data_IF_524044800905
#
_entry.id   IF_524044800905
#
_cell.length_a   1.000
_cell.length_b   1.000
_cell.length_c   1.000
_cell.angle_alpha   90.00
_cell.angle_beta   90.00
_cell.angle_gamma   90.00
#
_symmetry.space_group_name_H-M   'P 1'
#
loop_
_entity.id
_entity.type
_entity.pdbx_description
1 polymer ?
#
# COMPACT_ATOMS: atom_id res chain seq x y z
N UNK A 1 2.73 -44.47 -25.62
CA UNK A 1 2.28 -43.61 -26.57
C UNK A 1 3.03 -42.36 -27.05
N UNK A 2 4.21 -41.48 -27.78
CA UNK A 2 4.73 -40.37 -27.90
C UNK A 2 4.30 -39.32 -27.75
N UNK A 3 4.44 -38.83 -26.28
CA UNK A 3 4.10 -37.36 -25.67
C UNK A 3 3.67 -36.20 -26.91
N UNK A 4 5.06 -36.27 -27.87
CA UNK A 4 4.55 -35.22 -29.25
C UNK A 4 3.71 -35.47 -29.71
N UNK A 5 3.07 -36.84 -30.05
CA UNK A 5 1.64 -37.14 -30.93
C UNK A 5 0.60 -36.72 -30.20
N UNK A 6 0.41 -37.33 -28.63
CA UNK A 6 -0.40 -36.63 -28.06
C UNK A 6 -0.59 -35.49 -27.91
N UNK A 7 -0.16 -34.23 -28.47
CA UNK A 7 0.15 -32.66 -28.46
C UNK A 7 -0.43 -32.47 -29.68
N UNK A 8 0.25 -33.04 -31.08
CA UNK A 8 -0.56 -32.92 -32.20
C UNK A 8 -2.14 -32.94 -32.18
N UNK A 9 -2.36 -33.89 -31.44
CA UNK A 9 -3.89 -34.71 -31.63
C UNK A 9 -5.03 -33.56 -30.84
N UNK A 10 -4.34 -33.67 -29.61
CA UNK A 10 -4.84 -32.33 -28.88
C UNK A 10 -5.21 -31.09 -29.19
N UNK A 11 -4.03 -30.10 -30.22
CA UNK A 11 -3.75 -29.63 -30.72
C UNK A 11 -5.04 -29.26 -32.47
N UNK A 12 -4.90 -30.40 -33.03
CA UNK A 12 -5.53 -30.73 -33.71
C UNK A 12 -7.26 -30.18 -33.57
N UNK A 13 -7.62 -31.11 -31.88
CA UNK A 13 -9.29 -31.55 -32.10
C UNK A 13 -9.42 -30.02 -31.01
N UNK A 14 -8.63 -29.09 -30.60
CA UNK A 14 -9.08 -27.79 -30.53
C UNK A 14 -9.76 -26.76 -31.56
N UNK A 15 -8.87 -27.00 -32.87
CA UNK A 15 -8.68 -26.19 -34.35
C UNK A 15 -10.21 -26.72 -34.67
N UNK A 16 -11.04 -27.90 -34.33
CA UNK A 16 -11.88 -28.68 -35.17
C UNK A 16 -13.56 -27.95 -34.76
N UNK A 17 -13.13 -27.52 -32.94
CA UNK A 17 -14.67 -27.08 -32.59
C UNK A 17 -14.11 -25.31 -31.99
N UNK A 18 -13.49 -24.57 -32.91
CA UNK A 18 -12.97 -23.26 -32.43
C UNK A 18 -14.60 -22.30 -31.41
N UNK A 19 -15.65 -22.37 -31.55
CA UNK A 19 -16.30 -21.82 -30.66
C UNK A 19 -16.74 -22.21 -29.77
N UNK A 20 -16.84 -23.37 -29.34
CA UNK A 20 -16.85 -23.83 -28.20
C UNK A 20 -15.83 -24.46 -27.09
N UNK A 21 -14.21 -24.28 -27.65
CA UNK A 21 -13.02 -24.33 -27.29
C UNK A 21 -13.01 -22.52 -26.41
N UNK A 22 -13.21 -21.47 -27.56
CA UNK A 22 -13.27 -20.19 -27.08
C UNK A 22 -14.36 -20.02 -25.63
N UNK A 23 -15.46 -20.32 -25.69
CA UNK A 23 -16.09 -20.36 -24.80
C UNK A 23 -15.62 -20.89 -23.40
N UNK A 24 -14.79 -21.95 -23.09
CA UNK A 24 -14.61 -22.33 -22.15
C UNK A 24 -13.44 -21.74 -21.60
N UNK A 25 -12.63 -21.52 -22.76
CA UNK A 25 -11.08 -20.41 -22.58
C UNK A 25 -11.79 -19.48 -22.06
N UNK A 26 -12.97 -18.54 -22.36
CA UNK A 26 -13.59 -17.41 -21.90
C UNK A 26 -13.57 -17.14 -20.46
N UNK A 27 -13.85 -18.30 -19.86
CA UNK A 27 -14.07 -18.09 -18.50
C UNK A 27 -13.01 -18.73 -17.63
N UNK A 28 -11.72 -19.16 -18.17
CA UNK A 28 -10.35 -19.13 -17.80
C UNK A 28 -9.73 -17.90 -18.01
N UNK A 29 -9.45 -17.23 -19.27
CA UNK A 29 -9.28 -15.67 -19.65
C UNK A 29 -9.45 -14.67 -18.42
N UNK A 30 -11.25 -14.71 -17.84
CA UNK A 30 -11.72 -13.82 -17.15
C UNK A 30 -11.03 -14.15 -15.70
N UNK A 31 -10.73 -15.21 -15.23
CA UNK A 31 -10.30 -15.66 -14.23
C UNK A 31 -8.88 -15.24 -13.67
N UNK A 32 -8.10 -15.92 -14.73
CA UNK A 32 -6.56 -15.47 -14.65
C UNK A 32 -6.52 -14.38 -14.83
N UNK A 33 -6.65 -13.32 -16.05
CA UNK A 33 -7.00 -12.07 -16.02
C UNK A 33 -7.52 -11.13 -14.50
N UNK A 34 -8.74 -11.38 -14.48
CA UNK A 34 -9.00 -10.61 -13.10
C UNK A 34 -8.03 -11.17 -11.59
N UNK A 35 -6.85 -12.13 -11.65
CA UNK A 35 -6.75 -12.55 -10.46
C UNK A 35 -5.21 -11.64 -10.65
N UNK A 36 -4.63 -11.83 -12.03
CA UNK A 36 -3.77 -11.28 -12.58
C UNK A 36 -3.86 -9.54 -11.87
N UNK A 37 -4.82 -8.38 -12.36
CA UNK A 37 -4.94 -7.64 -12.22
C UNK A 37 -5.27 -7.03 -10.76
N UNK A 38 -5.99 -8.00 -9.95
CA UNK A 38 -6.19 -7.75 -8.55
C UNK A 38 -4.68 -7.71 -7.81
N UNK A 39 -4.02 -8.86 -7.94
CA UNK A 39 -2.89 -8.69 -7.38
C UNK A 39 -1.86 -7.39 -7.91
N UNK A 40 -1.56 -7.11 -9.39
CA UNK A 40 -0.77 -6.36 -9.46
C UNK A 40 -1.70 -4.81 -8.92
N UNK A 41 -2.85 -4.88 -8.49
CA UNK A 41 -3.57 -3.86 -7.67
C UNK A 41 -3.45 -3.59 -6.23
N UNK A 42 -3.30 -4.86 -5.83
CA UNK A 42 -2.93 -4.92 -4.36
C UNK A 42 -1.26 -4.90 -4.05
N UNK A 43 0.04 -5.55 -5.16
CA UNK A 43 0.94 -5.15 -5.06
C UNK A 43 1.60 -3.52 -5.05
N UNK A 44 0.56 -2.74 -5.97
CA UNK A 44 0.78 -1.51 -6.35
C UNK A 44 0.10 -0.62 -4.94
N UNK A 45 -0.77 -0.91 -4.69
CA UNK A 45 -1.32 -0.09 -3.40
C UNK A 45 -0.45 -0.44 -2.04
N UNK A 46 0.33 -1.53 -1.96
CA UNK A 46 1.50 -1.77 -0.80
C UNK A 46 2.20 -1.24 -0.88
N UNK A 47 2.90 -1.03 -1.86
CA UNK A 47 4.42 -0.19 -2.49
C UNK A 47 4.05 0.88 -2.31
N UNK A 48 2.93 1.83 -3.23
CA UNK A 48 2.28 3.07 -2.83
C UNK A 48 2.05 3.60 -1.25
N UNK A 49 1.28 2.75 -0.72
CA UNK A 49 1.44 3.21 0.76
C UNK A 49 2.69 3.41 1.45
N UNK A 50 3.74 2.50 0.81
CA UNK A 50 4.90 2.44 1.68
C UNK A 50 5.48 3.22 1.45
N UNK A 51 5.80 3.85 -0.22
CA UNK A 51 6.39 4.76 -0.85
C UNK A 51 5.80 6.24 -0.04
N UNK A 52 4.67 6.56 0.09
CA UNK A 52 4.20 7.96 0.83
C UNK A 52 4.08 8.09 2.23
N UNK A 53 4.30 6.93 2.88
CA UNK A 53 4.36 7.31 4.61
C UNK A 53 6.07 7.23 4.62
N UNK A 54 6.83 6.56 3.60
CA UNK A 54 7.82 7.17 3.77
C UNK A 54 8.70 8.25 3.43
N UNK A 55 7.85 9.39 2.66
CA UNK A 55 8.29 10.25 2.33
C UNK A 55 8.04 11.45 3.46
N UNK A 56 7.20 10.88 4.44
CA UNK A 56 6.94 12.02 5.23
C UNK A 56 8.23 12.10 6.95
N UNK A 57 9.45 11.45 6.21
CA UNK A 57 10.42 11.24 7.06
C UNK A 57 10.87 10.04 7.25
N UNK A 58 11.41 8.98 7.16
CA UNK A 58 11.80 7.28 7.51
C UNK A 58 11.91 7.49 8.86
N UNK A 59 11.40 6.60 9.91
CA UNK A 59 11.59 5.93 11.02
C UNK A 59 11.16 6.78 12.22
N UNK A 60 9.98 7.52 11.76
CA UNK A 60 9.54 8.59 12.96
C UNK A 60 8.55 8.10 13.71
N UNK A 61 8.71 8.15 14.43
CA UNK A 61 7.57 7.71 15.93
C UNK A 61 6.83 9.24 16.09
N UNK A 62 5.85 9.66 16.28
CA UNK A 62 4.66 10.29 16.65
C UNK A 62 4.15 10.61 18.11
N UNK A 63 4.63 10.96 19.04
CA UNK A 63 4.31 10.83 20.64
C UNK A 63 3.18 12.27 20.39
N UNK A 64 1.37 11.53 20.47
CA UNK A 64 0.72 12.61 20.96
C UNK A 64 -0.05 12.35 22.17
N UNK A 65 -0.81 13.79 22.90
CA UNK A 65 -1.46 13.29 23.72
C UNK A 65 -2.57 12.32 23.55
N UNK A 66 -2.90 11.19 24.45
CA UNK A 66 -3.63 10.31 24.16
C UNK A 66 -5.48 11.05 24.85
N UNK A 67 -6.15 9.86 24.26
CA UNK A 67 -7.91 10.12 24.75
C UNK A 67 -7.65 9.75 26.22
N UNK A 68 -7.56 10.48 27.45
CA UNK A 68 -7.65 10.00 28.87
C UNK A 68 -8.98 10.28 29.09
N UNK A 69 -9.34 9.87 30.35
CA UNK A 69 -10.32 10.03 30.98
C UNK A 69 -10.34 11.47 32.15
N UNK A 70 -10.82 11.96 32.18
CA UNK A 70 -10.72 13.07 33.07
C UNK A 70 -11.66 13.19 34.25
N UNK A 71 -11.95 12.89 35.71
CA UNK A 71 -12.73 13.06 36.12
C UNK A 71 -14.46 12.57 36.07
N UNK A 72 -13.83 11.09 34.91
CA UNK A 72 -15.39 10.45 34.39
C UNK A 72 -15.63 11.09 33.08
N UNK A 73 -15.17 12.05 32.77
CA UNK A 73 -15.66 12.33 31.13
C UNK A 73 -14.53 11.79 30.23
N UNK A 74 -14.69 11.36 29.02
CA UNK A 74 -14.10 11.04 28.04
C UNK A 74 -13.59 12.24 27.26
N UNK A 75 -12.38 12.86 27.02
CA UNK A 75 -11.72 14.33 27.19
C UNK A 75 -11.11 13.64 25.25
N UNK A 76 -11.40 14.19 24.74
CA UNK A 76 -11.25 14.54 22.74
C UNK A 76 -9.63 14.72 22.88
N UNK A 77 -8.60 13.79 21.92
CA UNK A 77 -7.45 13.57 21.95
C UNK A 77 -7.07 15.56 21.61
N UNK A 78 -7.66 16.88 21.21
CA UNK A 78 -7.35 17.53 21.09
C UNK A 78 -7.33 18.67 22.24
N UNK A 79 -8.01 18.18 23.52
CA UNK A 79 -7.98 18.71 24.27
C UNK A 79 -7.32 18.46 25.42
N UNK A 80 -6.64 17.24 25.39
CA UNK A 80 -5.74 16.76 26.24
C UNK A 80 -4.25 17.45 26.17
N UNK A 81 -3.51 18.24 27.35
CA UNK A 81 -2.72 19.16 27.68
C UNK A 81 -1.84 18.21 28.76
N UNK A 82 -1.52 16.61 28.08
CA UNK A 82 -1.03 15.70 28.70
C UNK A 82 0.86 16.00 28.64
N UNK A 83 1.19 15.95 27.00
CA UNK A 83 2.78 16.64 26.94
C UNK A 83 3.19 17.53 27.07
N UNK A 84 4.29 17.67 27.86
CA UNK A 84 5.27 19.03 28.44
C UNK A 84 6.49 19.15 27.91
N UNK A 85 7.24 20.49 28.10
CA UNK A 85 8.33 19.99 27.77
C UNK A 85 9.68 19.07 28.95
N UNK A 86 9.44 19.05 29.38
CA UNK A 86 9.75 17.67 30.72
C UNK A 86 9.66 16.37 30.22
N UNK A 87 9.28 15.76 29.08
CA UNK A 87 8.95 14.93 28.24
C UNK A 87 10.27 14.60 27.27
N UNK A 88 9.59 15.89 27.00
CA UNK A 88 10.69 16.00 25.74
C UNK A 88 12.10 15.93 26.31
N UNK A 89 12.89 16.75 27.00
CA UNK A 89 13.93 16.89 27.94
C UNK A 89 13.99 15.24 28.45
N UNK A 90 13.25 14.75 28.87
CA UNK A 90 13.48 13.32 29.08
C UNK A 90 14.05 11.93 27.89
N UNK A 91 12.94 12.30 26.80
CA UNK A 91 13.28 11.71 25.41
C UNK A 91 14.35 12.19 24.99
N UNK A 92 15.19 13.18 25.18
CA UNK A 92 16.10 13.49 24.47
C UNK A 92 17.57 12.79 24.94
N UNK A 93 17.28 12.79 26.76
CA UNK A 93 17.89 12.74 27.54
C UNK A 93 17.89 11.07 27.51
N UNK A 94 17.25 10.42 27.41
CA UNK A 94 17.59 8.71 28.03
C UNK A 94 17.19 8.01 26.75
N UNK A 95 16.03 8.57 25.67
CA UNK A 95 15.95 7.94 24.52
C UNK A 95 17.31 7.09 23.68
N UNK A 96 17.40 6.19 23.97
CA UNK A 96 18.72 5.73 23.55
C UNK A 96 18.88 5.27 22.09
N UNK A 97 17.64 4.58 21.87
CA UNK A 97 17.09 4.29 20.41
C UNK A 97 16.59 5.29 19.66
N UNK A 98 16.39 6.85 19.43
CA UNK A 98 15.94 7.62 19.05
C UNK A 98 17.63 8.30 18.54
N UNK A 99 17.27 8.80 17.42
CA UNK A 99 18.83 9.37 16.55
C UNK A 99 18.45 11.17 16.78
N UNK A 100 17.22 11.14 16.95
CA UNK A 100 16.37 12.91 17.22
C UNK A 100 15.31 13.05 17.66
N UNK A 101 15.24 14.10 18.25
CA UNK A 101 13.82 14.74 19.00
C UNK A 101 13.36 15.53 18.66
N UNK A 102 12.24 16.44 18.26
CA UNK A 102 11.41 17.47 18.09
C UNK A 102 10.41 17.70 18.51
N UNK A 103 10.36 18.48 20.08
CA UNK A 103 9.05 19.03 20.50
C UNK A 103 8.49 20.04 19.30
N UNK A 104 6.89 19.89 19.12
CA UNK A 104 6.23 20.20 18.24
C UNK A 104 4.83 21.30 18.45
N UNK A 105 4.82 22.24 18.39
CA UNK A 105 3.78 22.92 18.44
C UNK A 105 3.10 23.86 17.22
N UNK A 106 1.48 23.85 16.99
CA UNK A 106 1.47 23.93 15.98
C UNK A 106 0.03 24.83 16.09
N UNK A 107 -0.25 25.97 15.07
CA UNK A 107 -1.15 27.09 14.73
C UNK A 107 -2.05 27.10 13.46
N UNK A 108 -2.61 27.21 13.48
CA UNK A 108 -3.02 28.08 11.96
C UNK A 108 -3.57 29.45 11.95
N UNK A 109 -3.39 30.08 10.98
CA UNK A 109 -3.70 31.84 11.03
C UNK A 109 -3.33 32.55 9.82
N UNK A 110 -3.36 33.26 9.66
CA UNK A 110 -3.05 34.64 8.34
C UNK A 110 -1.93 34.81 8.20
N UNK A 111 -1.60 34.25 7.18
CA UNK A 111 0.06 35.28 7.24
C UNK A 111 0.17 36.65 6.14
N UNK A 112 0.60 37.60 6.45
CA UNK A 112 0.62 38.50 5.78
C UNK A 112 2.33 39.05 5.28
N UNK A 113 2.22 39.33 4.00
CA UNK A 113 3.80 40.08 3.38
C UNK A 113 3.32 41.03 2.58
N UNK A 114 3.59 41.91 2.78
CA UNK A 114 3.52 43.16 1.65
C UNK A 114 1.74 43.34 1.56
N UNK A 115 1.06 43.23 0.70
CA UNK A 115 -0.19 43.75 0.17
C UNK A 115 -0.77 41.99 -0.02
N UNK A 116 -0.07 41.23 0.45
CA UNK A 116 -0.57 39.79 0.21
C UNK A 116 -0.93 39.30 1.42
N UNK A 117 -2.20 38.27 1.37
CA UNK A 117 -2.22 37.23 2.62
C UNK A 117 -2.27 35.93 1.99
N UNK A 118 -2.03 35.33 3.10
CA UNK A 118 -2.48 33.80 3.02
C UNK A 118 -2.93 32.87 4.06
N UNK A 119 -3.48 31.77 4.16
CA UNK A 119 -3.98 31.48 5.53
C UNK A 119 -3.29 30.06 5.13
N UNK A 120 -2.19 29.96 6.40
CA UNK A 120 -0.95 28.38 6.66
C UNK A 120 -1.00 28.66 8.51
N UNK A 121 -0.73 26.99 8.19
CA UNK A 121 -0.30 26.40 9.61
C UNK A 121 1.54 27.09 9.62
N UNK A 122 1.51 27.48 11.01
CA UNK A 122 3.03 27.18 11.62
C UNK A 122 3.38 26.77 12.64
N UNK A 123 4.59 25.84 12.40
CA UNK A 123 5.13 24.86 13.49
C UNK A 123 6.33 25.84 13.99
N UNK A 124 6.08 25.80 15.60
CA UNK A 124 7.04 25.39 16.29
C UNK A 124 7.69 24.72 16.80
N UNK A 125 9.41 24.41 16.06
CA UNK A 125 10.20 23.11 16.61
C UNK A 125 11.40 23.57 16.81
N UNK A 126 12.10 22.20 17.03
CA UNK A 126 13.94 22.74 17.46
C UNK A 126 14.61 22.28 15.94
N UNK A 127 16.09 22.34 16.01
CA UNK A 127 16.69 22.10 14.47
C UNK A 127 16.61 20.46 14.38
N UNK A 128 16.21 19.50 15.33
CA UNK A 128 16.30 18.37 14.63
C UNK A 128 15.16 18.30 14.00
N UNK A 129 14.22 18.75 13.52
CA UNK A 129 12.67 18.64 13.08
C UNK A 129 12.83 18.22 11.72
N UNK A 130 14.02 19.34 10.47
CA UNK A 130 14.05 19.02 9.61
C UNK A 130 14.54 17.69 9.16
N UNK A 131 15.52 16.90 9.91
CA UNK A 131 16.10 16.02 9.51
C UNK A 131 15.50 14.47 9.87
N UNK A 132 14.45 14.90 11.16
CA UNK A 132 13.30 14.30 11.25
C UNK A 132 12.43 13.92 9.98
N UNK A 133 11.94 14.99 9.19
CA UNK A 133 10.91 14.91 8.28
C UNK A 133 11.80 14.87 7.01
N UNK A 134 12.97 13.82 7.06
CA UNK A 134 13.97 14.35 5.96
C UNK A 134 13.71 15.81 4.67
N UNK A 135 13.84 16.96 5.47
CA UNK A 135 13.75 18.03 4.69
C UNK A 135 14.55 19.24 4.58
N UNK A 136 14.98 19.44 3.59
CA UNK A 136 16.00 20.69 3.35
C UNK A 136 15.49 21.85 3.23
N UNK A 137 16.32 22.88 3.25
CA UNK A 137 16.69 24.19 2.90
C UNK A 137 16.91 24.34 1.57
N UNK A 138 16.03 25.35 0.65
CA UNK A 138 16.12 25.17 -0.89
C UNK A 138 17.28 26.59 -0.86
N UNK A 139 17.02 27.35 -0.10
CA UNK A 139 17.37 28.30 -0.27
C UNK A 139 17.45 29.19 1.45
N UNK A 140 18.32 30.25 1.41
CA UNK A 140 18.90 30.79 2.96
C UNK A 140 19.03 29.39 4.08
N UNK A 141 18.75 29.50 5.28
CA UNK A 141 19.80 28.69 6.12
C UNK A 141 18.13 28.50 7.42
N UNK A 142 18.33 26.98 8.11
CA UNK A 142 16.95 26.67 9.09
C UNK A 142 17.98 28.19 10.29
N UNK A 143 17.31 27.84 11.63
CA UNK A 143 16.90 28.62 12.71
C UNK A 143 18.22 27.92 13.45
N UNK A 144 19.02 28.14 14.53
CA UNK A 144 19.91 27.44 15.19
C UNK A 144 19.33 27.31 16.86
N UNK A 145 20.22 26.75 17.26
CA UNK A 145 19.71 26.73 18.84
C UNK A 145 20.07 28.04 19.59
N UNK A 146 20.12 29.47 19.11
CA UNK A 146 20.60 30.51 19.49
C UNK A 146 18.97 31.16 19.20
N UNK A 147 18.61 31.42 18.40
CA UNK A 147 17.57 31.62 17.61
C UNK A 147 15.98 30.83 18.82
N UNK A 148 16.59 29.60 19.02
CA UNK A 148 15.52 28.97 19.83
C UNK A 148 15.30 29.76 21.45
N UNK A 149 16.34 29.85 21.94
CA UNK A 149 17.03 30.19 23.24
C UNK A 149 16.61 31.55 23.12
N UNK A 150 17.18 32.51 22.48
CA UNK A 150 16.62 33.48 22.62
C UNK A 150 15.06 34.14 21.87
N UNK A 151 14.51 33.21 21.63
CA UNK A 151 12.80 33.23 21.45
C UNK A 151 12.72 34.16 19.91
N UNK A 152 13.67 33.86 19.29
CA UNK A 152 13.91 34.93 17.49
C UNK A 152 12.60 34.65 16.79
N UNK A 153 12.53 35.76 16.37
CA UNK A 153 11.39 36.04 15.72
C UNK A 153 11.63 35.83 13.87
N UNK A 154 12.13 34.94 13.99
CA UNK A 154 12.88 33.60 12.68
C UNK A 154 11.76 32.86 12.01
N UNK A 155 11.61 32.92 11.05
CA UNK A 155 10.92 31.84 9.84
C UNK A 155 11.50 31.39 8.66
N UNK A 156 11.65 30.04 8.66
CA UNK A 156 11.58 29.04 7.35
C UNK A 156 10.50 28.66 6.75
N UNK A 157 10.16 29.39 5.63
CA UNK A 157 9.11 29.02 4.72
C UNK A 157 8.71 27.88 3.76
N UNK A 158 7.68 27.19 3.37
CA UNK A 158 7.24 26.09 2.61
C UNK A 158 6.93 27.08 1.06
N UNK A 159 7.54 26.28 0.43
CA UNK A 159 6.85 26.68 -1.16
C UNK A 159 5.97 27.49 -1.66
N UNK A 160 4.55 26.79 -1.44
CA UNK A 160 3.79 26.86 -1.31
C UNK A 160 2.96 28.97 -0.62
N UNK A 161 3.74 29.10 0.95
CA UNK A 161 3.29 30.12 1.37
C UNK A 161 4.49 31.00 0.65
N UNK A 162 5.65 30.64 0.58
CA UNK A 162 6.35 31.62 -0.40
C UNK A 162 6.05 32.55 -1.84
N UNK A 163 5.29 31.17 -2.28
CA UNK A 163 4.63 31.61 -3.62
C UNK A 163 3.40 32.67 -4.16
N UNK A 164 2.42 32.18 -2.90
CA UNK A 164 1.37 33.12 -2.59
C UNK A 164 1.56 34.27 -1.54
N UNK A 165 2.71 34.68 -0.87
CA UNK A 165 2.88 36.19 0.08
C UNK A 165 3.80 37.08 -1.28
N UNK A 166 4.44 36.50 -1.81
CA UNK A 166 5.63 37.07 -2.74
C UNK A 166 5.57 36.78 -4.28
N UNK A 167 4.22 37.45 -4.70
CA UNK A 167 3.51 36.64 -6.45
C UNK A 167 4.44 37.91 -6.93
N UNK A 168 5.14 38.70 -6.91
CA UNK A 168 6.15 39.52 -7.95
C UNK A 168 7.50 39.06 -7.70
N UNK A 169 7.42 38.05 -7.61
CA UNK A 169 9.27 36.94 -7.80
C UNK A 169 10.22 37.94 -6.92
N UNK A 170 9.82 38.75 -5.67
CA UNK A 170 10.54 39.44 -4.83
C UNK A 170 10.84 37.41 -4.31
N UNK A 171 12.39 37.94 -3.79
CA UNK A 171 13.39 37.18 -2.78
C UNK A 171 12.51 37.06 -1.32
N UNK A 172 11.71 36.35 -0.81
CA UNK A 172 11.24 35.96 0.40
C UNK A 172 12.24 36.26 1.50
N UNK A 173 13.79 35.40 1.08
CA UNK A 173 14.69 35.43 2.38
C UNK A 173 15.20 37.09 2.38
N UNK A 174 15.24 37.43 3.76
CA UNK A 174 15.37 38.59 4.34
C UNK A 174 13.75 39.63 4.83
N UNK A 175 12.91 38.69 4.36
CA UNK A 175 11.47 39.90 4.05
C UNK A 175 10.96 39.68 5.18
N UNK A 176 10.05 40.40 6.13
CA UNK A 176 9.41 40.04 6.97
C UNK A 176 7.84 39.46 6.70
N UNK A 177 7.35 38.13 7.22
CA UNK A 177 6.01 37.99 7.27
C UNK A 177 5.51 38.50 8.80
N UNK A 178 4.27 38.68 8.54
CA UNK A 178 3.44 38.93 10.05
C UNK A 178 2.28 37.79 9.95
N UNK A 179 2.58 37.02 10.63
CA UNK A 179 1.67 35.77 10.97
C UNK A 179 0.82 36.31 12.86
N UNK A 180 -0.45 35.83 12.80
CA UNK A 180 -1.54 36.97 13.68
C UNK A 180 -0.93 38.04 14.06
N UNK A 181 -0.37 39.28 13.80
CA UNK A 181 0.39 40.45 14.33
C UNK A 181 1.33 40.31 14.51
N UNK A 182 1.98 38.85 14.53
CA UNK A 182 3.63 38.72 15.35
C UNK A 182 4.66 38.55 13.57
N UNK A 183 5.76 40.00 13.64
CA UNK A 183 6.23 40.04 12.56
C UNK A 183 7.39 38.96 12.91
N UNK A 184 7.51 37.96 12.19
CA UNK A 184 8.70 37.25 11.80
C UNK A 184 9.77 37.26 10.33
N UNK A 185 10.89 37.47 10.36
CA UNK A 185 12.09 37.59 9.02
C UNK A 185 12.04 35.99 8.48
N UNK A 186 12.01 35.96 7.30
CA UNK A 186 12.49 34.81 6.69
C UNK A 186 13.94 34.59 6.58
N UNK A 187 14.19 33.85 6.60
CA UNK A 187 16.02 33.31 6.94
C UNK A 187 15.79 32.28 5.86
N UNK A 188 14.65 31.69 5.35
CA UNK A 188 14.65 30.01 4.40
C UNK A 188 13.74 29.95 3.72
N UNK A 189 13.86 28.85 2.46
CA UNK A 189 12.76 28.55 1.77
C UNK A 189 13.37 27.13 2.02
N UNK A 190 11.73 26.01 2.23
CA UNK A 190 12.59 24.77 2.08
C UNK A 190 12.11 24.39 0.73
N UNK A 191 12.76 23.16 0.67
CA UNK A 191 12.53 22.48 -0.76
C UNK A 191 11.35 21.64 -1.24
N UNK A 192 10.83 21.46 -2.34
CA UNK A 192 9.47 21.57 -2.31
C UNK A 192 9.19 19.86 -1.99
N UNK A 193 8.32 19.33 -1.46
CA UNK A 193 7.55 18.33 -0.89
C UNK A 193 6.21 17.86 -2.04
N UNK A 194 6.03 18.70 -2.10
CA UNK A 194 4.62 18.63 -3.26
C UNK A 194 2.80 17.90 -2.36
N UNK A 195 1.79 17.25 -2.92
CA UNK A 195 1.00 17.18 -2.34
C UNK A 195 1.15 15.92 -1.93
N UNK A 196 0.74 15.43 -0.64
CA UNK A 196 0.68 14.03 0.41
C UNK A 196 -0.22 13.54 -0.67
N UNK A 197 -0.98 12.19 -0.92
CA UNK A 197 -1.68 11.21 -1.29
C UNK A 197 -2.81 11.57 -0.66
N UNK A 198 -2.94 12.05 0.65
CA UNK A 198 -4.45 12.84 1.24
C UNK A 198 -4.72 13.74 0.76
N UNK A 199 -4.74 14.04 -0.23
CA UNK A 199 -4.48 15.61 -0.93
C UNK A 199 -4.29 16.64 -0.30
N UNK A 200 -3.10 16.84 0.92
CA UNK A 200 -2.90 17.54 2.21
C UNK A 200 -1.31 18.23 1.06
N UNK A 201 -1.19 19.59 1.32
CA UNK A 201 0.03 20.05 1.06
C UNK A 201 0.95 20.85 1.55
N UNK A 202 1.83 19.23 1.59
CA UNK A 202 2.94 19.48 2.48
C UNK A 202 3.58 21.08 2.43
N UNK A 203 3.69 22.01 1.42
CA UNK A 203 4.66 23.15 1.37
C UNK A 203 3.98 24.42 1.96
N UNK A 204 2.67 23.78 2.11
CA UNK A 204 1.67 25.23 2.31
C UNK A 204 2.57 25.39 4.25
N UNK A 205 3.29 25.59 4.84
CA UNK A 205 4.08 25.84 6.28
C UNK A 205 5.32 26.93 6.43
N UNK A 206 4.57 27.16 8.11
CA UNK A 206 5.96 28.05 8.04
C UNK A 206 6.29 27.13 9.61
N UNK A 207 7.78 27.13 9.43
CA UNK A 207 8.24 26.49 10.46
C UNK A 207 9.15 27.51 11.10
N UNK A 208 9.14 28.13 12.56
CA UNK A 208 9.87 28.63 13.46
C UNK A 208 10.17 27.94 14.78
N UNK A 209 11.19 29.00 15.66
CA UNK A 209 11.86 28.26 16.91
C UNK A 209 10.41 28.06 17.71
N UNK A 210 9.97 26.92 17.97
CA UNK A 210 9.13 26.38 19.38
C UNK A 210 8.52 27.32 20.23
N UNK A 211 9.91 27.55 20.87
CA UNK A 211 9.79 29.05 22.21
C UNK A 211 8.59 30.00 21.73
N UNK A 212 9.18 30.69 20.17
CA UNK A 212 8.78 31.70 20.00
C UNK A 212 7.28 31.20 19.38
N UNK A 213 7.14 30.02 19.11
CA UNK A 213 5.21 29.84 19.01
C UNK A 213 4.57 29.47 20.03
N UNK A 214 5.29 28.77 20.75
CA UNK A 214 4.75 28.54 22.00
C UNK A 214 4.37 29.54 22.79
N UNK A 215 4.95 30.61 23.18
CA UNK A 215 5.05 31.39 24.22
C UNK A 215 4.10 32.86 23.15
N UNK A 216 4.51 33.04 22.12
CA UNK A 216 4.04 34.42 21.86
C UNK A 216 2.92 34.49 20.68
N UNK A 217 2.47 32.77 20.03
CA UNK A 217 1.82 32.66 18.79
C UNK A 217 0.57 31.97 19.91
N UNK A 218 0.62 31.14 20.58
CA UNK A 218 -0.05 30.04 21.18
C UNK A 218 -0.25 30.28 22.38
N UNK A 219 0.18 31.53 23.28
CA UNK A 219 0.39 31.21 24.75
C UNK A 219 0.34 30.55 26.16
N UNK A 220 0.94 29.04 25.49
CA UNK A 220 0.18 27.79 25.94
C UNK A 220 2.07 26.96 26.94
N UNK A 221 1.66 26.14 27.55
CA UNK A 221 2.45 25.51 28.26
C UNK A 221 3.13 24.25 27.50
N UNK A 222 1.97 23.62 26.98
CA UNK A 222 2.16 22.29 26.45
C UNK A 222 2.09 21.87 24.76
N UNK A 223 2.63 20.59 24.71
CA UNK A 223 3.14 19.92 23.66
C UNK A 223 1.80 19.68 22.91
N UNK A 224 1.86 19.88 21.75
CA UNK A 224 0.44 19.37 20.56
C UNK A 224 1.15 17.94 20.47
N UNK A 225 2.62 17.54 20.18
CA UNK A 225 3.42 16.63 19.95
C UNK A 225 4.75 16.88 19.96
N UNK A 226 5.60 15.51 20.19
CA UNK A 226 6.81 15.30 20.36
C UNK A 226 6.92 14.57 18.93
N UNK A 227 8.23 14.74 18.17
CA UNK A 227 8.32 13.56 16.94
C UNK A 227 9.70 13.58 17.41
N UNK A 228 10.43 11.92 16.57
CA UNK A 228 11.11 11.28 16.95
C UNK A 228 11.61 10.28 16.02
N UNK A 229 13.31 10.13 15.69
CA UNK A 229 13.61 9.52 14.54
C UNK A 229 14.63 8.83 15.36
N UNK A 230 14.07 7.22 14.97
CA UNK A 230 14.96 6.11 15.57
C UNK A 230 16.05 5.56 14.94
N UNK A 231 17.02 5.52 15.79
CA UNK A 231 18.66 5.10 15.10
C UNK A 231 18.48 4.07 13.37
N UNK A 232 17.65 2.89 13.99
CA UNK A 232 17.55 2.04 12.97
C UNK A 232 15.82 1.48 12.72
N UNK A 233 15.22 1.20 11.77
CA UNK A 233 13.81 0.90 11.22
C UNK A 233 13.62 -0.49 11.92
N UNK A 234 14.67 -1.42 12.37
CA UNK A 234 14.61 -3.10 12.97
C UNK A 234 13.96 -2.45 14.53
N UNK A 235 14.50 -1.38 15.14
CA UNK A 235 14.63 -1.46 16.54
C UNK A 235 13.21 -0.26 16.82
N UNK A 236 12.64 -0.09 15.39
CA UNK A 236 11.30 0.80 16.16
C UNK A 236 10.51 0.58 16.55
N UNK A 237 10.18 -1.11 17.06
CA UNK A 237 9.03 -1.41 18.09
C UNK A 237 9.54 -1.41 19.25
N UNK A 238 10.83 -1.35 19.81
CA UNK A 238 11.87 -1.51 20.88
C UNK A 238 11.76 0.08 21.07
N UNK A 239 11.70 0.91 20.01
CA UNK A 239 12.08 2.67 20.69
C UNK A 239 11.15 2.63 20.84
N UNK A 240 9.28 2.29 20.53
CA UNK A 240 8.16 2.54 20.93
C UNK A 240 7.67 2.22 22.13
N UNK A 241 8.46 1.01 22.87
CA UNK A 241 8.53 0.64 23.94
C UNK A 241 9.04 1.25 25.13
N UNK A 242 10.18 1.50 24.81
CA UNK A 242 11.24 2.53 25.67
C UNK A 242 10.48 3.80 25.62
N UNK A 243 10.30 4.39 24.34
CA UNK A 243 9.36 5.85 24.99
C UNK A 243 8.34 5.67 25.86
N UNK A 244 7.61 4.40 25.59
CA UNK A 244 6.36 4.56 26.08
C UNK A 244 6.74 4.62 27.59
N UNK A 245 8.21 3.63 28.07
CA UNK A 245 8.90 3.66 29.16
C UNK A 245 9.22 5.01 30.51
N UNK A 246 9.44 5.89 29.51
CA UNK A 246 10.32 6.74 29.79
C UNK A 246 8.54 7.62 29.94
N UNK A 247 7.95 7.71 29.07
CA UNK A 247 6.50 9.14 29.84
C UNK A 247 5.78 8.32 30.38
N UNK A 248 5.67 6.83 30.85
CA UNK A 248 4.88 6.47 31.71
C UNK A 248 5.42 6.62 33.11
N UNK A 249 6.48 6.99 32.88
CA UNK A 249 7.69 7.44 34.86
C UNK A 249 7.40 9.01 34.38
N UNK A 250 7.45 9.88 33.63
CA UNK A 250 7.43 11.40 33.59
C UNK A 250 6.46 11.66 34.03
N UNK A 251 5.19 10.87 33.66
CA UNK A 251 3.76 11.56 33.86
C UNK A 251 2.98 10.37 34.99
N UNK A 252 3.64 9.81 35.56
CA UNK A 252 4.09 9.14 36.95
C UNK A 252 2.61 8.28 37.07
N UNK A 253 2.15 7.78 35.85
CA UNK A 253 1.27 6.84 35.35
C UNK A 253 1.74 4.91 36.50
N UNK A 254 0.63 4.87 36.87
CA UNK A 254 0.52 3.53 37.51
C UNK A 254 0.12 2.37 36.60
N UNK A 255 0.87 1.33 36.75
CA UNK A 255 0.49 -0.01 35.92
C UNK A 255 -0.79 -0.23 35.11
N UNK A 256 -1.41 0.42 36.34
CA UNK A 256 -3.02 0.15 36.03
C UNK A 256 -3.81 0.86 35.46
N UNK A 257 -3.41 2.25 35.32
CA UNK A 257 -3.49 3.25 34.13
C UNK A 257 -3.53 3.19 33.09
N UNK A 258 -4.69 3.95 32.14
CA UNK A 258 -3.99 3.54 30.88
C UNK A 258 -3.05 5.36 30.47
N UNK A 259 -2.59 4.85 29.55
CA UNK A 259 -1.41 5.95 28.90
C UNK A 259 -2.26 7.43 28.38
N UNK A 260 -2.11 8.66 29.02
CA UNK A 260 -2.31 9.62 28.83
C UNK A 260 -1.97 10.12 27.30
N UNK A 261 -0.79 9.43 26.43
CA UNK A 261 -0.52 9.82 25.43
C UNK A 261 -0.24 8.53 24.78
N UNK A 262 0.02 8.62 23.47
CA UNK A 262 0.01 7.82 22.09
C UNK A 262 1.28 7.94 21.74
N UNK A 263 1.78 6.54 21.39
CA UNK A 263 3.17 7.06 20.10
C UNK A 263 2.49 5.64 19.29
N UNK A 264 2.79 6.58 17.88
CA UNK A 264 2.03 5.95 16.75
C UNK A 264 4.00 5.61 15.85
N UNK A 265 4.36 4.91 15.79
CA UNK A 265 5.22 4.64 14.23
C UNK A 265 5.01 4.49 13.55
N UNK A 266 5.60 5.23 12.37
CA UNK A 266 5.72 5.07 10.93
C UNK A 266 5.45 3.70 10.47
N UNK A 267 5.93 3.14 10.86
CA UNK A 267 6.18 1.35 10.43
C UNK A 267 4.74 0.97 10.66
N UNK A 268 4.11 1.52 12.13
CA UNK A 268 2.63 0.69 12.75
C UNK A 268 1.56 0.85 11.51
N UNK A 269 2.22 2.60 11.20
CA UNK A 269 0.77 2.75 10.18
C UNK A 269 0.99 2.35 9.02
N UNK A 270 2.31 1.82 8.16
CA UNK A 270 3.02 1.26 6.87
C UNK A 270 2.07 -0.42 7.12
N UNK A 271 2.74 -1.03 8.32
CA UNK A 271 2.05 -2.50 8.71
C UNK A 271 0.58 -2.65 8.62
N UNK A 272 -0.56 -1.76 9.30
CA UNK A 272 -1.56 -1.50 9.79
C UNK A 272 -2.64 -1.61 7.76
N UNK A 273 -1.86 -0.46 7.27
CA UNK A 273 -2.52 -0.12 5.74
C UNK A 273 -1.97 -1.44 5.03
N UNK A 274 -0.69 -1.97 4.97
CA UNK A 274 -0.55 -3.25 4.67
C UNK A 274 -1.59 -4.52 4.63
N UNK A 275 -1.24 -4.59 5.81
CA UNK A 275 -2.72 -5.95 6.22
C UNK A 275 -4.32 -5.39 5.88
N UNK A 276 -4.75 -4.32 5.70
CA UNK A 276 -5.93 -4.26 5.24
C UNK A 276 -5.71 -4.34 3.90
N UNK A 277 -5.17 -3.60 2.65
CA UNK A 277 -4.90 -3.84 1.60
C UNK A 277 -4.63 -5.36 1.37
N UNK A 278 -4.00 -6.08 1.81
CA UNK A 278 -3.81 -8.04 1.95
C UNK A 278 -5.20 -8.54 1.86
N UNK A 279 -5.91 -8.07 3.22
CA UNK A 279 -7.10 -8.52 3.20
C UNK A 279 -8.47 -8.51 2.09
N UNK A 280 -8.14 -7.04 1.43
CA UNK A 280 -8.79 -6.66 0.32
C UNK A 280 -8.38 -7.57 -0.80
N UNK A 281 -7.22 -7.85 -0.86
CA UNK A 281 -6.66 -8.22 -2.19
C UNK A 281 -6.98 -10.24 -1.93
N UNK A 282 -7.02 -10.56 -0.44
CA UNK A 282 -7.68 -11.63 -0.84
C UNK A 282 -8.80 -12.02 -1.29
N UNK A 283 -9.66 -10.96 -0.83
CA UNK A 283 -11.41 -11.11 -0.78
C UNK A 283 -11.68 -10.64 -2.27
N UNK A 284 -10.27 -9.97 -2.64
CA UNK A 284 -10.88 -10.40 -4.51
C UNK A 284 -10.32 -11.02 -5.37
N UNK A 285 -8.95 -11.66 -4.65
CA UNK A 285 -8.83 -12.99 -4.97
C UNK A 285 -9.42 -14.11 -5.24
N UNK A 286 -10.53 -14.23 -4.01
CA UNK A 286 -11.36 -15.43 -3.77
C UNK A 286 -12.55 -14.94 -4.77
N UNK A 287 -12.65 -14.02 -4.83
CA UNK A 287 -14.15 -13.54 -5.93
C UNK A 287 -13.67 -14.27 -7.61
N UNK A 288 -12.46 -13.57 -7.86
CA UNK A 288 -11.64 -14.58 -8.88
C UNK A 288 -11.59 -15.54 -9.42
N UNK A 289 -11.64 -16.55 -8.02
CA UNK A 289 -11.41 -17.75 -8.15
C UNK A 289 -12.85 -18.16 -7.94
N UNK A 290 -13.82 -18.15 -8.32
CA UNK A 290 -15.00 -18.02 -8.61
C UNK A 290 -15.23 -18.19 -9.69
N UNK A 291 -14.84 -17.31 -10.22
CA UNK A 291 -14.64 -17.18 -11.98
C UNK A 291 -13.93 -18.24 -12.17
N UNK A 292 -12.92 -18.83 -11.77
CA UNK A 292 -12.41 -19.66 -12.21
C UNK A 292 -13.03 -20.96 -12.07
N UNK A 293 -13.42 -21.56 -11.08
CA UNK A 293 -14.33 -22.56 -10.94
C UNK A 293 -15.27 -22.90 -11.90
N UNK A 294 -15.93 -21.32 -12.24
CA UNK A 294 -17.01 -21.65 -13.24
C UNK A 294 -16.44 -21.88 -14.58
N UNK A 295 -15.05 -21.52 -15.04
CA UNK A 295 -14.45 -21.97 -16.33
C UNK A 295 -13.84 -23.34 -16.40
N UNK A 296 -13.54 -23.90 -14.99
CA UNK A 296 -13.17 -25.28 -15.19
C UNK A 296 -14.39 -26.13 -15.05
N UNK A 297 -15.45 -25.92 -14.95
CA UNK A 297 -16.77 -26.37 -14.84
C UNK A 297 -17.11 -26.43 -16.55
N UNK A 298 -17.04 -25.65 -17.15
CA UNK A 298 -16.82 -25.39 -18.88
C UNK A 298 -15.79 -26.19 -18.87
N UNK A 299 -14.85 -26.47 -19.07
CA UNK A 299 -13.80 -27.26 -19.07
C UNK A 299 -14.25 -28.70 -19.10
N UNK A 300 -14.89 -29.35 -18.37
CA UNK A 300 -15.50 -30.51 -17.55
C UNK A 300 -16.66 -30.79 -18.52
N UNK A 301 -17.39 -29.75 -18.94
CA UNK A 301 -18.48 -30.12 -19.58
C UNK A 301 -18.37 -30.28 -20.96
N UNK A 302 -17.33 -29.53 -21.72
CA UNK A 302 -16.63 -30.00 -23.10
C UNK A 302 -16.07 -31.29 -23.15
N UNK A 303 -14.94 -31.65 -22.19
CA UNK A 303 -14.65 -32.88 -22.18
C UNK A 303 -15.58 -33.59 -21.97
N UNK A 304 -16.22 -34.14 -21.08
CA UNK A 304 -17.56 -34.71 -20.89
C UNK A 304 -18.46 -35.12 -22.64
N UNK A 305 -18.58 -33.96 -23.03
CA UNK A 305 -19.55 -33.86 -24.86
C UNK A 305 -18.21 -34.61 -25.91
N UNK A 306 -17.21 -34.17 -25.46
CA UNK A 306 -15.75 -34.89 -26.30
C UNK A 306 -15.76 -36.21 -26.00
N UNK A 307 -15.90 -36.85 -25.40
CA UNK A 307 -15.33 -38.02 -24.71
C UNK A 307 -16.93 -38.96 -25.52
N UNK A 308 -18.48 -38.22 -24.82
CA UNK A 308 -19.00 -38.64 -25.70
C UNK A 308 -19.36 -39.02 -27.62
N UNK A 309 -18.94 -37.90 -27.94
CA UNK A 309 -19.10 -37.46 -29.37
C UNK A 309 -17.61 -38.55 -29.93
N UNK A 310 -16.65 -39.29 -29.49
CA UNK A 310 -15.89 -39.88 -29.89
C UNK A 310 -15.66 -40.98 -29.38
N UNK A 311 -16.79 -41.66 -28.48
CA UNK A 311 -16.85 -42.91 -27.87
C UNK A 311 -16.81 -43.97 -28.86
N UNK A 312 -16.65 -43.94 -30.09
CA UNK A 312 -16.64 -45.04 -31.14
C UNK A 312 -15.21 -45.26 -31.18
N UNK A 313 -14.28 -43.44 -31.60
CA UNK A 313 -13.20 -43.69 -31.84
C UNK A 313 -12.57 -44.34 -30.74
N UNK A 314 -12.70 -43.84 -29.29
CA UNK A 314 -12.05 -44.49 -28.35
C UNK A 314 -12.11 -46.13 -28.00
N UNK A 315 -13.23 -46.42 -28.50
CA UNK A 315 -13.40 -48.25 -28.17
C UNK A 315 -12.45 -48.60 -29.77
N UNK A 316 -12.74 -48.35 -30.84
CA UNK A 316 -11.92 -48.59 -31.37
C UNK A 316 -9.86 -48.95 -31.19
N UNK A 317 -9.82 -47.41 -30.64
CA UNK A 317 -8.42 -47.59 -30.29
C UNK A 317 -7.91 -48.51 -28.86
N UNK A 318 -8.91 -48.96 -28.39
CA UNK A 318 -8.85 -49.74 -27.37
C UNK A 318 -9.13 -51.21 -27.73
N UNK A 319 -9.68 -51.42 -28.38
CA UNK A 319 -10.13 -52.55 -29.11
C UNK A 319 -8.50 -53.35 -30.05
N UNK A 320 -7.79 -52.47 -30.73
CA UNK A 320 -6.36 -52.54 -31.01
C UNK A 320 -5.45 -52.15 -30.06
N UNK A 321 -5.29 -52.79 -29.03
CA UNK A 321 -4.34 -52.57 -27.78
C UNK A 321 -4.01 -51.46 -27.21
N UNK A 322 -4.71 -50.34 -27.36
CA UNK A 322 -4.65 -49.18 -26.38
C UNK A 322 -4.89 -49.16 -24.82
N UNK A 323 -4.29 -49.07 -23.81
CA UNK A 323 -4.60 -48.98 -22.40
C UNK A 323 -5.27 -47.93 -21.90
N UNK A 324 -6.21 -48.34 -20.92
CA UNK A 324 -6.84 -47.18 -20.43
C UNK A 324 -6.13 -45.92 -19.84
N UNK A 325 -5.11 -46.52 -19.36
CA UNK A 325 -4.14 -44.65 -19.31
C UNK A 325 -3.41 -44.06 -20.31
N UNK A 326 -3.60 -44.48 -21.27
CA UNK A 326 -3.16 -43.87 -22.56
C UNK A 326 -4.30 -42.99 -23.23
N UNK A 327 -5.26 -43.65 -22.91
CA UNK A 327 -6.60 -42.67 -23.04
C UNK A 327 -7.17 -41.64 -22.23
N UNK A 328 -6.97 -42.22 -20.79
CA UNK A 328 -6.42 -41.09 -19.73
C UNK A 328 -5.71 -39.91 -19.70
N UNK A 329 -4.23 -39.77 -20.25
CA UNK A 329 -3.49 -39.07 -21.10
C UNK A 329 -3.52 -38.05 -21.95
N UNK A 330 -4.08 -39.23 -22.74
CA UNK A 330 -4.51 -37.87 -24.10
C UNK A 330 -5.96 -37.31 -23.49
N UNK A 331 -7.22 -37.73 -23.14
CA UNK A 331 -7.69 -36.20 -22.82
C UNK A 331 -7.43 -35.63 -21.53
N UNK A 332 -6.29 -36.11 -20.58
CA UNK A 332 -6.08 -35.08 -19.81
C UNK A 332 -5.17 -34.06 -20.05
N UNK A 333 -4.64 -34.43 -21.28
CA UNK A 333 -3.83 -33.51 -21.93
C UNK A 333 -4.22 -32.46 -22.78
N UNK A 334 -5.38 -32.96 -23.08
CA UNK A 334 -6.18 -31.96 -24.14
C UNK A 334 -6.84 -31.24 -23.18
N UNK A 335 -7.43 -31.31 -21.73
CA UNK A 335 -8.13 -30.36 -21.21
C UNK A 335 -6.66 -29.39 -20.52
N UNK A 336 -5.77 -29.55 -19.76
CA UNK A 336 -4.40 -28.90 -19.65
C UNK A 336 -4.03 -28.00 -20.58
N UNK A 337 -4.09 -28.36 -22.00
CA UNK A 337 -3.55 -27.74 -22.71
C UNK A 337 -5.19 -26.34 -23.31
N UNK A 338 -6.25 -26.64 -23.07
CA UNK A 338 -7.29 -25.46 -23.22
C UNK A 338 -7.06 -24.81 -22.04
N UNK A 339 -6.51 -25.38 -20.59
CA UNK A 339 -6.60 -24.33 -19.78
C UNK A 339 -5.01 -23.58 -19.97
N UNK A 340 -4.08 -24.20 -20.34
CA UNK A 340 -2.85 -23.51 -20.69
C UNK A 340 -3.19 -21.92 -21.97
N UNK A 341 -3.64 -22.44 -23.02
CA UNK A 341 -3.94 -21.73 -23.93
C UNK A 341 -4.57 -20.58 -23.15
N UNK A 342 -6.26 -20.83 -22.62
CA UNK A 342 -6.77 -19.46 -21.87
C UNK A 342 -6.07 -18.93 -21.04
N UNK A 343 -5.18 -19.34 -20.10
CA UNK A 343 -4.14 -18.65 -18.77
C UNK A 343 -3.70 -18.11 -20.20
N UNK A 344 -2.91 -18.37 -20.99
CA UNK A 344 -1.69 -17.21 -21.57
C UNK A 344 -2.36 -16.33 -21.87
N UNK A 345 -3.71 -16.39 -22.74
CA UNK A 345 -4.64 -14.91 -23.00
C UNK A 345 -4.69 -14.45 -21.90
N UNK A 346 -5.40 -15.27 -21.06
CA UNK A 346 -5.73 -14.51 -19.38
C UNK A 346 -4.93 -13.66 -18.77
N UNK A 347 -3.37 -14.03 -19.11
CA UNK A 347 -2.27 -13.32 -18.68
C UNK A 347 -1.84 -12.12 -19.54
N UNK A 348 -2.01 -12.14 -20.99
CA UNK A 348 -2.17 -11.08 -22.00
C UNK A 348 -3.08 -9.90 -21.35
N UNK A 349 -4.26 -10.59 -21.43
CA UNK A 349 -5.29 -9.24 -21.42
C UNK A 349 -5.10 -8.69 -19.47
N UNK A 350 -5.12 -9.27 -18.75
CA UNK A 350 -4.96 -9.32 -17.45
C UNK A 350 -3.91 -8.20 -17.20
N UNK A 351 -2.83 -8.37 -18.39
CA UNK A 351 -1.61 -7.31 -18.41
C UNK A 351 -2.18 -5.96 -18.41
N UNK A 352 -2.93 -6.09 -19.94
CA UNK A 352 -3.42 -5.26 -20.75
C UNK A 352 -4.60 -4.21 -20.03
N UNK A 353 -5.29 -4.83 -19.06
CA UNK A 353 -6.49 -4.38 -18.31
C UNK A 353 -5.39 -3.68 -16.71
N UNK A 354 -4.39 -3.89 -16.48
CA UNK A 354 -3.34 -3.71 -15.97
C UNK A 354 -3.22 -2.44 -16.26
N UNK A 355 -2.50 -2.07 -17.14
CA UNK A 355 -1.98 -0.94 -17.75
C UNK A 355 -3.33 -0.22 -17.93
N UNK A 356 -4.35 -0.54 -18.76
CA UNK A 356 -5.54 0.01 -18.77
C UNK A 356 -6.06 1.07 -17.27
N UNK A 357 -6.00 0.06 -16.13
CA UNK A 357 -6.61 0.67 -15.12
C UNK A 357 -5.35 1.52 -14.37
N UNK A 358 -3.64 1.78 -14.55
CA UNK A 358 -3.19 2.56 -14.31
C UNK A 358 -2.89 3.85 -15.33
N UNK A 359 -3.52 3.76 -16.74
CA UNK A 359 -3.63 4.86 -17.34
C UNK A 359 -4.97 5.74 -17.39
N UNK A 360 -6.25 5.38 -16.98
CA UNK A 360 -7.71 5.74 -17.03
C UNK A 360 -8.14 6.31 -15.99
N UNK A 361 -7.52 5.40 -14.62
CA UNK A 361 -8.06 5.37 -13.59
C UNK A 361 -7.03 6.39 -12.42
N UNK A 362 -5.51 5.81 -12.88
CA UNK A 362 -4.32 6.96 -12.08
C UNK A 362 -4.13 5.67 -10.84
N UNK A 363 -4.34 4.70 -10.77
CA UNK A 363 -4.07 3.23 -9.45
C UNK A 363 -3.06 3.27 -9.88
N UNK A 364 -2.30 3.09 -8.14
CA UNK A 364 -1.22 2.57 -8.00
C UNK A 364 -0.97 0.86 -8.66
N UNK A 365 -0.07 0.48 -9.67
CA UNK A 365 -0.07 -1.01 -10.12
C UNK A 365 1.24 -1.35 -9.93
N UNK A 366 1.61 -2.47 -9.75
CA UNK A 366 2.80 -3.34 -9.68
C UNK A 366 2.82 -4.75 -10.38
N UNK A 367 3.24 -4.61 -11.51
CA UNK A 367 3.01 -6.13 -11.94
C UNK A 367 4.08 -7.02 -11.59
N UNK A 368 4.31 -8.02 -10.78
CA UNK A 368 5.13 -8.77 -10.38
C UNK A 368 5.07 -10.33 -10.87
N UNK A 369 6.45 -10.48 -11.46
CA UNK A 369 6.56 -12.05 -12.12
C UNK A 369 5.89 -13.34 -11.26
N UNK A 370 5.97 -12.99 -9.75
CA UNK A 370 5.02 -14.20 -8.67
C UNK A 370 4.07 -13.86 -9.12
N UNK A 371 3.16 -13.10 -9.58
CA UNK A 371 1.52 -12.95 -9.55
C UNK A 371 1.24 -13.49 -10.94
N UNK A 372 2.02 -13.21 -12.10
CA UNK A 372 1.82 -14.38 -13.54
C UNK A 372 2.58 -15.76 -13.14
N UNK A 373 3.42 -15.95 -12.13
CA UNK A 373 3.53 -17.41 -11.77
C UNK A 373 2.50 -18.32 -11.32
N UNK A 374 2.03 -17.63 -10.06
CA UNK A 374 0.83 -18.23 -9.48
C UNK A 374 -0.66 -18.29 -10.32
N UNK A 375 -0.41 -17.48 -11.04
CA UNK A 375 -1.68 -17.74 -12.29
C UNK A 375 -1.37 -18.69 -13.10
N UNK A 376 -0.78 -18.89 -13.47
CA UNK A 376 -0.66 -20.02 -14.49
C UNK A 376 -0.70 -21.86 -13.68
N UNK A 377 0.00 -21.02 -12.89
CA UNK A 377 -0.18 -22.71 -11.74
C UNK A 377 -1.43 -22.89 -11.10
N UNK A 378 -2.19 -22.28 -10.99
CA UNK A 378 -3.79 -22.12 -10.54
C UNK A 378 -4.27 -22.48 -12.21
N UNK A 379 -4.38 -21.59 -12.98
CA UNK A 379 -4.82 -22.39 -14.08
C UNK A 379 -4.54 -23.78 -14.72
N UNK A 380 -3.39 -24.29 -14.48
CA UNK A 380 -2.80 -25.81 -14.76
C UNK A 380 -3.51 -26.57 -13.87
N UNK A 381 -3.48 -26.19 -12.49
CA UNK A 381 -4.26 -27.34 -11.96
C UNK A 381 -5.41 -27.20 -11.74
N UNK A 382 -6.32 -25.89 -12.29
CA UNK A 382 -7.75 -26.11 -12.39
C UNK A 382 -8.16 -26.86 -14.08
N UNK A 383 -7.15 -27.02 -14.91
CA UNK A 383 -7.20 -27.66 -16.01
C UNK A 383 -7.10 -29.50 -15.71
N UNK A 384 -6.32 -29.41 -14.83
CA UNK A 384 -5.99 -31.01 -14.41
C UNK A 384 -7.08 -31.69 -13.60
N UNK A 385 -8.06 -30.39 -12.58
CA UNK A 385 -8.77 -31.26 -11.67
C UNK A 385 -9.99 -31.12 -12.60
N UNK A 386 -10.41 -30.69 -13.20
CA UNK A 386 -11.49 -30.07 -14.10
C UNK A 386 -11.31 -31.28 -15.00
N UNK A 387 -10.30 -31.76 -16.28
CA UNK A 387 -10.53 -32.24 -17.21
C UNK A 387 -10.27 -34.36 -16.58
N UNK A 388 -9.52 -34.12 -15.04
CA UNK A 388 -9.58 -35.32 -15.03
C UNK A 388 -10.69 -36.38 -14.65
N UNK A 389 -11.73 -35.87 -13.93
CA UNK A 389 -13.22 -36.99 -13.87
C UNK A 389 -13.46 -36.82 -16.02
N UNK A 390 -13.93 -36.06 -16.48
CA UNK A 390 -13.91 -36.87 -17.77
C UNK A 390 -13.00 -38.20 -18.88
N UNK A 391 -11.62 -37.29 -18.14
CA UNK A 391 -10.42 -38.53 -18.53
C UNK A 391 -10.89 -39.90 -18.47
N UNK A 392 -10.80 -39.82 -16.87
CA UNK A 392 -10.89 -40.81 -16.54
C UNK A 392 -12.35 -41.70 -17.06
N UNK A 393 -13.61 -41.39 -16.88
CA UNK A 393 -14.83 -41.93 -17.63
C UNK A 393 -14.54 -42.98 -18.63
N UNK A 394 -13.21 -42.02 -19.86
CA UNK A 394 -13.11 -42.08 -21.33
C UNK A 394 -12.01 -43.41 -20.98
N UNK A 395 -11.81 -43.85 -19.84
CA UNK A 395 -10.67 -44.68 -19.55
C UNK A 395 -11.06 -45.81 -19.15
N UNK A 396 -12.47 -45.88 -18.64
CA UNK A 396 -13.24 -47.11 -18.21
C UNK A 396 -14.19 -47.45 -18.76
N UNK A 397 -14.54 -46.76 -20.48
CA UNK A 397 -15.00 -47.49 -21.51
C UNK A 397 -14.66 -48.75 -21.75
N UNK A 398 -15.88 -49.39 -22.25
CA UNK A 398 -15.88 -50.87 -22.51
C UNK A 398 -15.92 -51.24 -23.82
N UNK A 399 -14.54 -51.69 -24.85
CA UNK A 399 -14.63 -51.33 -26.44
C UNK A 399 -15.55 -51.89 -26.42
N UNK A 400 -16.34 -52.71 -26.10
CA UNK A 400 -17.70 -53.86 -26.82
C UNK A 400 -18.47 -53.10 -26.77
N UNK A 401 -19.07 -52.04 -26.06
CA UNK A 401 -20.24 -51.25 -25.52
C UNK A 401 -19.65 -49.93 -26.28
N UNK A 402 -18.64 -49.55 -26.61
CA UNK A 402 -18.17 -48.27 -27.58
C UNK A 402 -18.52 -48.26 -28.61
N UNK A 403 -18.26 -49.48 -29.10
CA UNK A 403 -18.35 -49.66 -30.61
C UNK A 403 -19.84 -50.04 -30.92
N UNK A 404 -20.49 -50.11 -30.23
CA UNK A 404 -22.24 -50.78 -30.05
C UNK A 404 -22.83 -49.10 -29.93
N UNK A 405 -22.40 -48.08 -29.33
CA UNK A 405 -22.75 -46.24 -29.17
C UNK A 405 -23.24 -46.28 -30.23
N UNK A 406 -24.59 -46.05 -30.40
CA UNK A 406 -25.07 -44.98 -31.71
C UNK A 406 -25.32 -43.41 -31.59
#
# INVERSE_FOLDING_TARGET
MNIQNLFKIAWRALLLNKTRAMLTMLGIIIGVGSVITMLAIGEGSKKSIKENISKMGTNMLNIRPGAGMMGGVRMSMSDMQSLKMTDYEALKKEGTLLKYVSPVVSGNGQSIAGGNNWHTSIYGVNTEYLPIREWSVAEGSMFGEDEITNFAKVAVIGQTVAKNLFTNGENPIGQTIRFKNIPFKVIGVLTKKGESNFGQDQDDVIIAPYTTVQKRILAQTFLQSIVASVIDESQSENAVKQVKKILERTHNLSATQENDFNVFSQQELISTFSSTSEMLTILLVAIASISLIVGGIGIMNIMYVSVKERTKEIGLRMAIGAKGKDILAQFLIESVLISITGGVLGVIIGLLATVGVSLFIGWPVSITLYSIVISFLVCTITGVFFGWYPARKAAELEPISALRYE
#
